data_IF_907130458940
#
_entry.id   IF_907130458940
#
_cell.length_a   1.000
_cell.length_b   1.000
_cell.length_c   1.000
_cell.angle_alpha   90.00
_cell.angle_beta   90.00
_cell.angle_gamma   90.00
#
_symmetry.space_group_name_H-M   'P 1'
#
loop_
_entity.id
_entity.type
_entity.pdbx_description
1 polymer ?
#
# COMPACT_ATOMS: atom_id res chain seq x y z
N UNK A 1 1.69 -8.79 -16.23
CA UNK A 1 2.38 -8.61 -15.52
C UNK A 1 2.61 -9.69 -14.09
N UNK A 2 3.20 -10.50 -14.13
CA UNK A 2 3.27 -11.53 -13.38
C UNK A 2 4.51 -11.34 -12.31
N UNK A 3 4.33 -11.60 -10.73
CA UNK A 3 5.23 -11.12 -9.46
C UNK A 3 5.08 -12.48 -8.80
N UNK A 4 5.82 -13.35 -9.02
CA UNK A 4 5.47 -14.44 -8.41
C UNK A 4 4.38 -15.18 -9.20
N UNK A 5 3.34 -15.43 -8.25
CA UNK A 5 2.04 -15.78 -7.96
C UNK A 5 0.92 -15.24 -8.70
N UNK A 6 1.05 -13.95 -8.44
CA UNK A 6 0.04 -12.78 -8.75
C UNK A 6 0.07 -12.34 -10.32
N UNK A 7 -0.88 -12.38 -11.02
CA UNK A 7 -1.12 -11.66 -12.51
C UNK A 7 -2.24 -10.76 -12.30
N UNK A 8 -0.75 -9.41 -12.56
CA UNK A 8 -1.98 -7.98 -12.66
C UNK A 8 -2.15 -7.68 -13.81
N UNK A 9 -2.52 -8.23 -15.16
CA UNK A 9 -2.75 -8.36 -16.64
C UNK A 9 -1.87 -7.22 -17.45
N UNK A 10 -1.94 -6.74 -18.17
CA UNK A 10 -0.64 -6.53 -19.43
C UNK A 10 -0.61 -5.45 -19.09
N UNK A 11 -0.78 -4.56 -18.76
CA UNK A 11 -0.30 -2.77 -18.68
C UNK A 11 -0.65 -2.56 -16.82
N UNK A 12 -0.71 -2.81 -15.82
CA UNK A 12 -0.96 -2.32 -14.25
C UNK A 12 -0.64 -0.68 -14.09
N UNK A 13 -1.71 -0.47 -13.73
CA UNK A 13 -1.24 1.10 -12.79
C UNK A 13 -0.93 0.50 -11.03
N UNK A 14 0.58 1.32 -10.71
CA UNK A 14 0.57 0.83 -9.53
C UNK A 14 0.59 2.01 -8.60
N UNK A 15 0.39 2.49 -7.79
CA UNK A 15 0.57 3.52 -6.71
C UNK A 15 1.76 3.16 -6.03
N UNK A 16 2.48 4.20 -6.11
CA UNK A 16 4.17 4.29 -5.26
C UNK A 16 3.49 5.04 -4.22
N UNK A 17 4.33 4.35 -3.14
CA UNK A 17 4.89 4.69 -1.73
C UNK A 17 5.25 6.24 -1.49
N UNK A 18 4.59 7.01 -1.15
CA UNK A 18 5.17 8.08 -0.54
C UNK A 18 4.50 8.48 1.03
N UNK A 19 5.43 8.74 1.84
CA UNK A 19 5.28 9.31 3.00
C UNK A 19 4.18 10.34 3.47
N UNK A 20 3.20 10.46 4.61
CA UNK A 20 2.51 11.51 4.53
C UNK A 20 1.38 11.45 2.95
N UNK A 21 1.03 10.93 2.30
CA UNK A 21 0.98 11.02 1.15
C UNK A 21 -0.54 9.27 0.93
N UNK A 22 0.37 8.19 1.01
CA UNK A 22 -0.12 7.06 0.46
C UNK A 22 -0.63 6.70 2.00
N UNK A 23 -1.35 7.08 2.45
CA UNK A 23 -1.89 6.00 3.65
C UNK A 23 -3.67 5.87 2.97
N UNK A 24 -4.04 5.64 3.99
CA UNK A 24 -5.38 4.41 3.62
C UNK A 24 -6.66 4.84 3.23
N UNK A 25 -6.85 6.45 3.18
CA UNK A 25 -8.21 7.12 2.53
C UNK A 25 -7.54 6.85 1.53
N UNK A 26 -6.15 7.51 0.99
CA UNK A 26 -5.68 8.18 -0.52
C UNK A 26 -5.68 6.91 -1.38
N UNK A 27 -5.10 5.60 -0.69
CA UNK A 27 -5.18 4.40 -1.25
C UNK A 27 -6.50 4.01 -1.69
N UNK A 28 -6.99 4.27 -0.86
CA UNK A 28 -8.96 3.53 -1.11
C UNK A 28 -9.69 4.43 -2.32
N UNK A 29 -9.15 5.90 -2.52
CA UNK A 29 -9.55 6.51 -3.57
C UNK A 29 -8.72 5.88 -4.62
N UNK A 30 -7.56 5.81 -5.02
CA UNK A 30 -6.56 5.76 -6.13
C UNK A 30 -6.86 4.01 -6.44
N UNK A 31 -7.71 2.79 -5.27
CA UNK A 31 -8.58 1.71 -5.76
C UNK A 31 -9.84 1.67 -6.64
N UNK A 32 -10.59 2.87 -6.05
CA UNK A 32 -12.01 2.88 -6.82
C UNK A 32 -11.39 4.27 -8.50
N UNK A 33 -10.62 4.22 -8.30
CA UNK A 33 -9.96 4.90 -9.95
C UNK A 33 -9.09 4.20 -10.81
N UNK A 34 -8.91 2.44 -10.26
CA UNK A 34 -8.26 1.53 -11.28
C UNK A 34 -6.42 1.17 -10.96
N UNK A 35 -6.01 1.90 -9.47
CA UNK A 35 -5.15 1.41 -9.62
C UNK A 35 -4.85 -0.48 -9.27
N UNK A 36 -4.38 -0.97 -9.63
CA UNK A 36 -3.98 -2.66 -9.52
C UNK A 36 -3.41 -2.71 -7.99
N UNK A 37 -2.26 -2.13 -8.01
CA UNK A 37 -1.55 -2.23 -6.51
C UNK A 37 -0.90 -1.00 -6.02
N UNK A 38 -1.22 -0.96 -4.62
CA UNK A 38 -0.72 -0.19 -3.92
C UNK A 38 0.00 -0.80 -2.65
N UNK A 39 0.66 0.30 -1.85
CA UNK A 39 1.53 0.15 -1.08
C UNK A 39 1.64 1.41 -0.04
N UNK A 40 1.75 0.93 1.08
CA UNK A 40 1.50 1.60 2.61
C UNK A 40 2.71 2.95 2.19
N UNK A 41 2.40 4.10 3.31
CA UNK A 41 3.65 4.46 3.43
C UNK A 41 5.07 4.02 3.99
N UNK A 42 5.93 5.04 3.90
CA UNK A 42 6.85 4.18 4.84
C UNK A 42 7.14 3.82 5.91
N UNK A 43 7.30 2.41 6.51
CA UNK A 43 6.73 1.80 7.71
C UNK A 43 8.49 1.49 7.96
N UNK A 44 9.16 2.55 8.92
CA UNK A 44 10.47 2.00 9.78
C UNK A 44 10.27 0.75 10.49
N UNK A 45 11.28 0.05 10.51
CA UNK A 45 11.39 -1.40 10.92
C UNK A 45 12.16 -1.19 12.67
N UNK A 46 12.93 -0.29 12.80
CA UNK A 46 13.72 -0.02 14.11
C UNK A 46 11.70 0.57 14.81
N UNK A 47 11.23 1.70 14.27
CA UNK A 47 10.07 2.01 14.70
C UNK A 47 9.17 0.95 15.11
N UNK A 48 8.67 -0.28 14.57
CA UNK A 48 7.98 -1.10 14.72
C UNK A 48 8.97 -1.92 15.75
N UNK A 49 9.88 -2.49 15.31
CA UNK A 49 10.14 -3.23 17.00
C UNK A 49 9.78 -2.42 17.83
N UNK A 50 10.18 -1.04 17.94
CA UNK A 50 9.80 -0.22 19.66
C UNK A 50 8.73 0.03 19.64
N UNK A 51 7.49 -0.35 19.29
CA UNK A 51 6.43 -0.12 19.47
C UNK A 51 5.74 1.47 19.22
N UNK A 52 7.12 2.30 18.09
CA UNK A 52 6.27 3.28 17.76
C UNK A 52 4.69 3.51 17.00
N UNK A 53 3.96 4.06 17.82
CA UNK A 53 2.41 4.20 17.59
C UNK A 53 2.02 4.60 16.11
N UNK A 54 3.23 5.77 15.54
CA UNK A 54 3.21 5.87 14.05
C UNK A 54 3.35 5.26 13.41
N UNK A 55 4.40 4.19 13.30
CA UNK A 55 4.65 2.99 12.91
C UNK A 55 3.55 1.91 12.33
N UNK A 56 2.66 2.12 13.60
CA UNK A 56 1.66 0.76 13.51
C UNK A 56 0.65 1.42 12.86
N UNK A 57 0.36 2.96 12.99
CA UNK A 57 -0.60 3.16 11.94
C UNK A 57 -0.30 2.93 10.40
N UNK A 58 0.14 2.94 10.31
CA UNK A 58 0.73 2.84 8.72
C UNK A 58 0.53 1.78 7.99
N UNK A 59 0.28 0.71 9.21
CA UNK A 59 -0.23 -0.93 8.71
C UNK A 59 -1.56 -1.33 8.39
N UNK A 60 -2.58 0.08 8.60
CA UNK A 60 -3.66 -0.04 8.55
C UNK A 60 -3.85 -0.63 6.86
N UNK A 61 -4.10 -1.61 6.57
CA UNK A 61 -5.16 -1.96 5.50
C UNK A 61 -6.22 -2.40 5.55
N UNK A 62 -7.06 -2.66 3.96
CA UNK A 62 -8.21 -2.87 3.99
C UNK A 62 -8.28 -4.09 3.04
N UNK A 63 -8.93 -5.26 2.72
CA UNK A 63 -8.78 -6.54 2.03
C UNK A 63 -9.46 -5.36 0.44
N UNK A 64 -9.86 -5.22 0.49
CA UNK A 64 -10.26 -4.15 -1.10
C UNK A 64 -9.21 -3.83 -1.71
N UNK A 65 -7.61 -3.65 -1.14
CA UNK A 65 -6.56 -3.33 -1.26
C UNK A 65 -5.61 -4.01 -2.10
N UNK A 66 -6.12 -5.46 -1.94
CA UNK A 66 -5.33 -6.68 -2.41
C UNK A 66 -5.28 -6.31 -3.77
N UNK A 67 -4.37 -6.76 -4.14
CA UNK A 67 -4.02 -7.28 -5.97
C UNK A 67 -4.65 -8.43 -6.40
#
# INVERSE_FOLDING_TARGET
MKIATIDLGKEPLFLAPMEDVTDASFRYICKEYGADMMYTEFVSADGLIRDAWKSREKLVLSDDERP
#
